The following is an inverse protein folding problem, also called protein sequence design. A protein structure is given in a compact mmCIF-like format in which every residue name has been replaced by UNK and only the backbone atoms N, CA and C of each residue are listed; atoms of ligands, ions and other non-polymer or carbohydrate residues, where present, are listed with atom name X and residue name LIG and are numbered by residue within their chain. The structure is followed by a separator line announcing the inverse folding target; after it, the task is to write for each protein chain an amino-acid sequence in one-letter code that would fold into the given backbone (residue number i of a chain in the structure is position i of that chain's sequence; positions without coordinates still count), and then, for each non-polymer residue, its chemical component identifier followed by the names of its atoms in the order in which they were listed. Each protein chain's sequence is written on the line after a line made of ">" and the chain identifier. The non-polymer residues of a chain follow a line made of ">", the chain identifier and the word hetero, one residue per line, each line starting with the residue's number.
data_IF_984365417926
#
_entry.id   IF_984365417926
#
_cell.length_a   1.000
_cell.length_b   1.000
_cell.length_c   1.000
_cell.angle_alpha   90.00
_cell.angle_beta   90.00
_cell.angle_gamma   90.00
#
_symmetry.space_group_name_H-M   'P 1'
#
loop_
_entity.id
_entity.type
_entity.pdbx_description
1 polymer ?
#
# COMPACT_ATOMS: atom_id res chain seq x y z
N UNK A 1 5.59 -9.06 -29.59
CA UNK A 1 4.74 -8.88 -28.01
C UNK A 1 5.95 -8.25 -27.31
N UNK A 2 5.35 -7.14 -26.93
CA UNK A 2 5.84 -6.37 -25.96
C UNK A 2 5.74 -6.87 -24.52
N UNK A 3 6.63 -7.66 -23.74
CA UNK A 3 6.46 -8.03 -22.74
C UNK A 3 6.29 -7.14 -21.23
N UNK A 4 5.40 -6.76 -20.77
CA UNK A 4 5.04 -6.00 -19.83
C UNK A 4 5.67 -6.51 -18.58
N UNK A 5 6.30 -6.66 -17.75
CA UNK A 5 6.65 -7.04 -16.30
C UNK A 5 5.95 -6.90 -15.84
N UNK A 6 5.26 -7.69 -14.97
CA UNK A 6 4.19 -7.97 -13.85
C UNK A 6 4.87 -7.29 -12.66
N UNK A 7 4.22 -6.62 -11.92
CA UNK A 7 4.48 -6.14 -10.36
C UNK A 7 4.85 -7.27 -9.64
N UNK A 8 5.87 -7.18 -8.96
CA UNK A 8 6.12 -7.96 -8.03
C UNK A 8 5.68 -7.57 -6.50
N UNK A 9 4.71 -8.16 -5.77
CA UNK A 9 4.12 -7.66 -4.37
C UNK A 9 4.93 -8.58 -3.12
N UNK A 10 5.28 -8.30 -2.08
CA UNK A 10 5.72 -8.72 -0.90
C UNK A 10 5.08 -8.00 0.40
N UNK A 11 4.58 -9.04 0.92
CA UNK A 11 3.83 -8.35 2.64
C UNK A 11 4.34 -8.81 3.57
N UNK A 12 4.83 -7.72 4.57
CA UNK A 12 5.21 -8.12 5.91
C UNK A 12 3.87 -7.99 6.78
N UNK A 13 3.72 -8.65 7.76
CA UNK A 13 2.29 -8.13 8.83
C UNK A 13 2.67 -8.42 9.86
N UNK A 14 2.88 -7.47 11.13
CA UNK A 14 3.18 -7.08 12.13
C UNK A 14 2.06 -7.00 13.43
N UNK A 15 1.27 -7.69 14.00
CA UNK A 15 0.12 -7.33 14.70
C UNK A 15 0.85 -7.61 16.20
N UNK A 16 0.55 -6.67 17.04
CA UNK A 16 0.82 -6.29 18.35
C UNK A 16 -0.05 -6.23 19.30
N UNK A 17 -0.30 -7.40 20.05
CA UNK A 17 -1.60 -7.33 21.00
C UNK A 17 -3.10 -8.34 20.86
N UNK A 18 -2.81 -9.10 19.68
CA UNK A 18 -3.77 -10.59 19.37
C UNK A 18 -2.68 -11.21 18.77
N UNK A 19 -4.06 -12.61 18.92
CA UNK A 19 -3.26 -13.88 18.05
C UNK A 19 -4.52 -13.79 16.92
N UNK A 20 -4.06 -13.78 15.53
CA UNK A 20 -4.70 -13.62 14.41
C UNK A 20 -4.94 -14.99 14.13
N UNK A 21 -5.85 -15.71 13.36
CA UNK A 21 -5.23 -16.97 12.13
C UNK A 21 -5.07 -16.47 10.65
N UNK A 22 -4.40 -17.30 10.05
CA UNK A 22 -3.90 -16.79 8.82
C UNK A 22 -4.87 -15.79 7.77
N UNK A 23 -6.23 -15.98 8.12
CA UNK A 23 -7.08 -15.57 7.21
C UNK A 23 -7.95 -14.00 7.82
N UNK A 24 -7.36 -14.06 8.81
CA UNK A 24 -7.62 -12.72 9.41
C UNK A 24 -6.99 -11.33 9.09
N UNK A 25 -5.67 -12.10 8.29
CA UNK A 25 -4.58 -10.91 8.25
C UNK A 25 -5.59 -9.93 7.47
N UNK A 26 -5.60 -8.58 7.79
CA UNK A 26 -6.46 -7.44 7.27
C UNK A 26 -5.91 -6.76 6.31
N UNK A 27 -4.27 -6.96 6.09
CA UNK A 27 -3.26 -6.34 5.21
C UNK A 27 -3.22 -7.43 4.02
N UNK A 28 -3.98 -7.09 2.89
CA UNK A 28 -3.99 -8.27 1.75
C UNK A 28 -3.57 -7.61 0.42
N UNK A 29 -2.53 -8.29 -0.65
CA UNK A 29 -1.96 -7.79 -1.89
C UNK A 29 -3.19 -8.72 -2.84
N UNK A 30 -3.86 -7.89 -3.96
CA UNK A 30 -4.21 -8.66 -5.10
C UNK A 30 -3.34 -8.34 -6.01
N UNK A 31 -2.31 -9.25 -6.39
CA UNK A 31 -1.58 -8.93 -7.97
C UNK A 31 -2.24 -8.97 -9.03
N UNK A 32 -3.58 -9.92 -8.87
CA UNK A 32 -4.24 -9.81 -9.89
C UNK A 32 -5.46 -8.46 -10.64
N UNK A 33 -4.98 -7.62 -9.74
CA UNK A 33 -5.80 -6.00 -9.06
C UNK A 33 -4.77 -5.01 -9.64
N UNK A 34 -3.19 -5.28 -9.07
CA UNK A 34 -3.00 -4.48 -8.20
C UNK A 34 -3.31 -3.33 -7.67
N UNK A 35 -3.68 -4.05 -6.18
CA UNK A 35 -4.03 -3.58 -5.28
C UNK A 35 -3.32 -3.63 -3.89
N UNK A 36 -3.69 -2.89 -3.40
CA UNK A 36 -3.09 -3.47 -1.96
C UNK A 36 -4.40 -2.54 -1.12
N UNK A 37 -4.62 -3.21 0.08
CA UNK A 37 -5.67 -3.16 0.97
C UNK A 37 -5.34 -3.40 2.71
N UNK A 38 -5.88 -3.04 3.19
CA UNK A 38 -6.10 -2.98 4.35
C UNK A 38 -7.44 -2.69 5.07
N UNK A 39 -8.42 -3.78 4.98
CA UNK A 39 -9.91 -3.92 5.38
C UNK A 39 -10.61 -4.63 5.70
N UNK A 40 -11.39 -4.80 7.08
CA UNK A 40 -12.00 -5.58 7.60
C UNK A 40 -13.46 -5.01 7.78
N UNK A 41 -14.40 -6.21 7.49
CA UNK A 41 -15.69 -5.72 7.34
C UNK A 41 -15.99 -5.34 8.74
N UNK A 42 -15.40 -5.19 9.91
CA UNK A 42 -15.58 -4.90 10.98
C UNK A 42 -14.59 -3.60 11.64
N UNK A 43 -13.58 -3.10 10.77
CA UNK A 43 -12.80 -2.49 10.62
C UNK A 43 -11.46 -2.78 10.93
N UNK A 44 -10.59 -1.98 10.51
CA UNK A 44 -8.98 -2.72 11.08
C UNK A 44 -8.38 -2.49 12.28
N UNK A 45 -7.08 -3.42 12.51
CA UNK A 45 -7.06 -3.70 13.68
C UNK A 45 -6.09 -2.62 14.34
N UNK A 46 -6.62 -2.22 16.10
CA UNK A 46 -5.77 -1.56 16.67
C UNK A 46 -4.56 -1.88 17.33
N UNK A 47 -3.44 -0.93 17.26
CA UNK A 47 -2.49 -1.33 17.22
C UNK A 47 -1.49 -2.34 15.72
N UNK A 48 -2.39 -1.88 14.85
CA UNK A 48 -1.31 -2.94 13.41
C UNK A 48 -0.48 -2.18 12.97
N UNK A 49 0.35 -3.02 12.62
CA UNK A 49 1.40 -2.71 11.81
C UNK A 49 1.21 -3.67 10.47
N UNK A 50 1.29 -3.26 9.61
CA UNK A 50 1.73 -3.63 8.00
C UNK A 50 2.87 -2.80 6.96
N UNK A 51 3.25 -3.41 6.35
CA UNK A 51 4.35 -3.34 5.13
C UNK A 51 4.72 -3.93 4.25
N UNK A 52 4.25 -3.47 3.13
CA UNK A 52 4.55 -4.17 1.85
C UNK A 52 5.11 -3.21 0.82
N UNK A 53 6.30 -4.19 0.48
CA UNK A 53 7.10 -4.08 -0.47
C UNK A 53 6.36 -4.44 -1.93
N UNK A 54 7.04 -3.31 -2.28
CA UNK A 54 6.38 -3.49 -3.80
C UNK A 54 7.37 -3.31 -4.91
N UNK A 55 7.77 -4.06 -5.66
CA UNK A 55 8.62 -3.51 -6.87
C UNK A 55 8.28 -3.06 -8.09
N UNK A 56 8.65 -2.21 -8.16
CA UNK A 56 8.41 -1.40 -9.25
C UNK A 56 9.26 -1.56 -10.33
N UNK A 57 8.51 -2.02 -11.55
CA UNK A 57 8.99 -2.11 -12.72
C UNK A 57 9.35 -1.28 -13.32
N UNK A 58 10.48 -0.97 -14.40
CA UNK A 58 10.95 0.66 -14.88
C UNK A 58 10.03 1.65 -15.74
N UNK A 59 8.64 1.28 -15.16
CA UNK A 59 7.93 2.00 -16.31
C UNK A 59 7.07 3.40 -15.33
N UNK A 60 6.06 3.98 -15.85
CA UNK A 60 5.48 5.02 -15.04
C UNK A 60 4.65 4.38 -14.27
N UNK A 61 4.54 4.54 -12.69
CA UNK A 61 3.27 4.14 -12.16
C UNK A 61 2.38 5.31 -11.16
N UNK A 62 1.27 4.86 -10.98
CA UNK A 62 0.62 5.80 -10.20
C UNK A 62 -0.51 4.61 -8.94
N UNK A 63 -0.08 5.16 -7.98
CA UNK A 63 -1.23 4.37 -6.92
C UNK A 63 -2.56 5.66 -6.71
N UNK A 64 -3.79 5.34 -6.66
CA UNK A 64 -4.97 5.81 -6.36
C UNK A 64 -5.58 5.50 -5.04
N UNK A 65 -5.89 6.28 -4.19
CA UNK A 65 -6.52 5.92 -2.86
C UNK A 65 -7.65 5.94 -3.15
N UNK A 66 -8.27 4.92 -3.28
CA UNK A 66 -9.90 4.25 -4.22
C UNK A 66 -10.82 4.42 -3.11
N UNK A 67 -10.75 3.43 -1.43
CA UNK A 67 -11.23 3.80 -0.41
C UNK A 67 -10.55 4.23 0.80
N UNK A 68 -10.82 5.08 1.73
CA UNK A 68 -9.74 6.20 2.76
C UNK A 68 -10.72 5.75 4.31
N UNK A 69 -11.11 5.07 4.76
CA UNK A 69 -11.63 5.30 6.25
C UNK A 69 -10.75 5.01 7.76
N UNK A 70 -9.74 6.22 8.03
CA UNK A 70 -8.99 5.40 9.13
C UNK A 70 -9.04 6.70 9.85
N UNK A 71 -8.84 6.39 11.33
CA UNK A 71 -8.65 7.78 12.38
C UNK A 71 -7.68 8.54 11.88
N UNK A 72 -8.20 9.98 11.61
CA UNK A 72 -7.87 11.02 11.39
C UNK A 72 -6.87 11.58 12.38
N UNK A 73 -5.44 12.02 11.40
CA UNK A 73 -4.76 12.49 12.19
C UNK A 73 -3.63 11.82 13.25
N UNK A 74 -4.09 10.42 13.47
CA UNK A 74 -3.59 9.36 14.49
C UNK A 74 -3.13 8.29 13.31
N UNK A 75 -3.95 7.39 12.89
CA UNK A 75 -3.35 7.22 11.81
C UNK A 75 -2.19 7.23 10.77
N UNK A 76 -1.13 6.66 10.13
CA UNK A 76 -0.73 6.89 9.24
C UNK A 76 -0.65 5.71 8.15
N UNK A 77 -0.99 6.07 7.25
CA UNK A 77 -0.48 5.63 5.68
C UNK A 77 0.60 6.22 4.89
N UNK A 78 1.86 5.84 4.81
CA UNK A 78 2.87 6.40 4.41
C UNK A 78 3.93 5.53 3.13
N UNK A 79 4.55 5.83 2.49
CA UNK A 79 5.05 5.37 1.47
C UNK A 79 6.62 5.80 1.41
N UNK A 80 7.61 4.80 1.11
CA UNK A 80 8.94 5.08 1.06
C UNK A 80 9.24 4.47 -0.46
N UNK A 81 9.42 5.05 -1.32
CA UNK A 81 10.74 4.85 -2.94
C UNK A 81 11.68 4.75 -3.12
N UNK A 82 12.81 5.18 -2.14
CA UNK A 82 13.99 5.51 -1.97
C UNK A 82 13.82 6.12 -0.38
N UNK A 83 14.94 5.30 0.64
CA UNK A 83 14.99 5.59 1.83
C UNK A 83 15.03 6.83 2.71
N UNK A 84 14.78 7.80 1.92
CA UNK A 84 14.97 9.71 2.17
C UNK A 84 13.06 9.86 1.89
N UNK A 85 12.39 9.21 1.06
CA UNK A 85 10.98 10.08 0.97
C UNK A 85 9.73 9.22 1.21
N UNK A 86 9.60 9.69 2.42
CA UNK A 86 8.34 9.39 3.21
C UNK A 86 7.20 10.45 2.78
N UNK A 87 6.37 9.78 2.54
CA UNK A 87 5.36 10.52 2.22
C UNK A 87 3.69 10.08 2.43
N UNK A 88 2.84 10.66 3.01
CA UNK A 88 1.83 10.69 3.87
C UNK A 88 0.27 10.93 2.92
N UNK A 89 -0.28 9.54 3.50
CA UNK A 89 -1.67 9.75 2.47
C UNK A 89 -2.43 9.94 3.24
N UNK A 90 -3.55 10.91 2.91
CA UNK A 90 -4.82 11.41 3.88
C UNK A 90 -6.03 11.50 3.98
N UNK A 91 -6.10 11.50 2.29
CA UNK A 91 -7.55 11.98 1.72
C UNK A 91 -7.38 11.25 0.89
N UNK A 92 -8.51 10.63 0.71
CA UNK A 92 -9.58 9.28 -0.32
C UNK A 92 -9.40 10.93 -2.11
N UNK A 93 -8.84 10.10 -3.18
CA UNK A 93 -8.15 10.37 -4.16
C UNK A 93 -6.81 11.03 -4.31
N UNK A 94 -6.20 10.81 -3.17
CA UNK A 94 -5.03 11.14 -3.17
C UNK A 94 -4.37 10.10 -4.15
N UNK A 95 -3.72 10.51 -5.07
CA UNK A 95 -3.36 10.23 -6.08
C UNK A 95 -0.97 10.02 -5.54
N UNK A 96 -0.42 8.80 -6.01
CA UNK A 96 0.66 8.53 -5.77
C UNK A 96 1.05 8.50 -6.61
N UNK A 97 2.14 9.41 -7.41
CA UNK A 97 2.93 9.29 -8.61
C UNK A 97 4.88 8.94 -8.58
N UNK A 98 4.39 8.01 -9.54
CA UNK A 98 5.80 7.19 -9.72
C UNK A 98 6.68 7.66 -10.88
N UNK A 99 7.62 8.58 -10.94
CA UNK A 99 7.93 8.76 -12.19
C UNK A 99 8.74 7.63 -12.59
N UNK A 100 9.21 7.22 -13.79
CA UNK A 100 10.08 6.17 -14.22
C UNK A 100 11.52 6.59 -13.96
N UNK A 101 12.53 5.68 -13.37
CA UNK A 101 13.84 5.84 -12.95
C UNK A 101 14.70 6.07 -14.25
N UNK A 102 14.96 6.99 -14.75
CA UNK A 102 16.13 7.06 -15.61
C UNK A 102 17.43 6.94 -15.56
N UNK A 103 17.50 5.40 -15.08
CA UNK A 103 18.77 4.55 -14.69
C UNK A 103 18.00 3.63 -15.10
N UNK A 104 17.21 2.62 -15.85
CA UNK A 104 16.17 2.00 -16.06
C UNK A 104 16.51 0.98 -14.81
N UNK A 105 16.32 0.79 -13.50
CA UNK A 105 16.32 -0.36 -12.99
C UNK A 105 14.85 -0.06 -11.98
N UNK A 106 14.95 -1.07 -11.72
CA UNK A 106 13.82 -1.11 -10.24
C UNK A 106 14.11 -1.16 -9.08
N UNK A 107 13.09 -0.71 -8.48
CA UNK A 107 12.76 -0.09 -7.16
C UNK A 107 11.94 -0.78 -6.14
N UNK A 108 12.38 -1.09 -4.92
CA UNK A 108 11.92 -1.24 -4.00
C UNK A 108 10.96 -0.14 -3.42
N UNK A 109 9.56 0.18 -3.24
CA UNK A 109 8.71 1.07 -2.52
C UNK A 109 7.99 -0.02 -0.84
N UNK A 110 8.49 0.21 0.05
CA UNK A 110 7.59 0.16 1.22
C UNK A 110 6.48 0.79 1.37
N UNK A 111 5.20 0.46 1.47
CA UNK A 111 3.95 1.07 2.03
C UNK A 111 3.84 0.47 2.73
N UNK A 112 3.44 0.86 3.84
CA UNK A 112 2.53 1.27 5.83
C UNK A 112 1.73 1.82 5.74
N UNK A 113 0.88 0.90 6.46
CA UNK A 113 -0.34 1.38 7.10
C UNK A 113 0.72 1.11 9.05
N UNK A 114 0.15 2.22 9.88
CA UNK A 114 0.54 1.82 11.27
C UNK A 114 -1.23 2.93 11.91
N UNK A 115 -1.85 1.95 12.96
CA UNK A 115 -2.98 2.12 13.36
C UNK A 115 -2.57 2.27 15.31
N UNK A 116 -3.19 3.21 15.50
CA UNK A 116 -3.28 3.31 17.13
C UNK A 116 -4.39 2.55 17.71
N UNK A 117 -4.14 2.26 18.97
CA UNK A 117 -4.95 1.82 20.35
C UNK A 117 -6.57 2.54 20.45
N UNK A 118 -6.92 3.48 20.00
CA UNK A 118 -7.64 4.42 19.81
C UNK A 118 -8.80 4.13 19.15
N UNK A 119 -9.21 4.49 17.92
CA UNK A 119 -10.25 4.49 16.86
C UNK A 119 -9.87 3.82 15.71
N UNK A 120 -11.12 2.33 15.13
CA UNK A 120 -10.94 1.90 14.60
C UNK A 120 -11.99 2.35 13.50
N UNK A 121 -11.41 2.35 12.01
CA UNK A 121 -12.29 2.75 10.74
C UNK A 121 -12.32 1.62 9.96
N UNK A 122 -12.83 1.29 8.79
CA UNK A 122 -12.75 0.27 7.76
C UNK A 122 -11.51 0.04 6.84
N UNK A 123 -10.63 1.53 6.83
CA UNK A 123 -9.46 0.55 6.68
C UNK A 123 -8.99 1.50 5.27
N UNK A 124 -8.54 0.80 3.81
CA UNK A 124 -8.25 1.75 3.06
C UNK A 124 -7.73 0.72 1.80
N UNK A 125 -8.27 1.28 0.92
CA UNK A 125 -7.92 0.51 -0.52
C UNK A 125 -7.33 1.49 -1.82
N UNK A 126 -5.79 1.09 -2.01
CA UNK A 126 -4.95 1.74 -3.01
C UNK A 126 -5.08 0.70 -4.43
N UNK A 127 -5.27 1.23 -5.50
CA UNK A 127 -5.14 0.48 -6.96
C UNK A 127 -3.95 1.23 -7.66
N UNK A 128 -2.70 0.37 -7.82
CA UNK A 128 -1.96 0.66 -9.01
C UNK A 128 -2.07 0.20 -9.99
N UNK A 129 -1.54 1.24 -11.22
CA UNK A 129 -1.95 1.43 -12.26
C UNK A 129 -0.52 1.68 -13.22
N UNK A 130 -0.51 1.29 -14.09
CA UNK A 130 0.93 1.45 -15.32
C UNK A 130 0.29 2.65 -16.38
N UNK A 131 0.90 3.72 -16.51
CA UNK A 131 0.96 4.76 -17.39
C UNK A 131 2.37 4.75 -18.08
N UNK A 132 1.85 4.98 -19.70
CA UNK A 132 3.12 4.46 -20.79
C UNK A 132 2.23 4.16 -22.00
N UNK A 133 1.89 4.95 -22.97
CA UNK A 133 1.40 4.54 -24.43
C UNK A 133 2.54 2.99 -25.24
N UNK A 134 1.57 2.10 -25.42
CA UNK A 134 1.69 0.98 -26.25
C UNK A 134 2.62 1.92 -27.59
#
# INVERSE_FOLDING_TARGET
>A
MNFIPEMEFKAYISIIGKNYTINEIPCSISTMYNVIQWTIEDGYINNGYCSIEIVIPQKHMYGVIVFLEIEENVDVIRYNLDENNIAKLKNRGDELYFLPFNDGLERNMTFEFISDGSVQGLGFYVNFNQYGKS
#
